data_IF_372237062238
#
_entry.id   IF_372237062238
#
_cell.length_a   1.000
_cell.length_b   1.000
_cell.length_c   1.000
_cell.angle_alpha   90.00
_cell.angle_beta   90.00
_cell.angle_gamma   90.00
#
_symmetry.space_group_name_H-M   'P 1'
#
loop_
_entity.id
_entity.type
_entity.pdbx_description
1 polymer ?
#
# COMPACT_ATOMS: atom_id res chain seq x y z
N UNK A 1 89.93 -43.22 -3.91
CA UNK A 1 89.29 -42.39 -3.02
C UNK A 1 88.08 -41.98 -4.15
N UNK A 2 86.82 -42.35 -3.84
CA UNK A 2 85.77 -42.27 -4.78
C UNK A 2 85.09 -40.91 -4.46
N UNK A 3 85.02 -39.95 -5.00
CA UNK A 3 84.38 -38.31 -4.78
C UNK A 3 82.90 -38.18 -5.13
N UNK A 4 82.15 -38.40 -4.25
CA UNK A 4 80.34 -38.35 -4.47
C UNK A 4 80.42 -37.28 -4.46
N UNK A 5 79.65 -37.16 -5.61
CA UNK A 5 78.78 -35.83 -5.94
C UNK A 5 77.70 -35.73 -5.41
N UNK A 6 77.24 -35.33 -4.83
CA UNK A 6 75.90 -34.68 -4.91
C UNK A 6 75.17 -33.66 -5.10
N UNK A 7 74.30 -34.32 -6.09
CA UNK A 7 73.50 -33.04 -6.83
C UNK A 7 72.27 -32.25 -6.04
N UNK A 8 72.71 -31.15 -5.90
CA UNK A 8 71.61 -30.28 -5.43
C UNK A 8 70.54 -30.66 -6.19
N UNK A 9 69.34 -30.58 -5.69
CA UNK A 9 68.16 -30.62 -5.72
C UNK A 9 67.84 -28.88 -6.11
N UNK A 10 67.62 -28.96 -7.16
CA UNK A 10 66.95 -26.99 -7.46
C UNK A 10 66.06 -26.61 -6.67
N UNK A 11 65.87 -25.63 -5.86
CA UNK A 11 65.42 -25.04 -5.09
C UNK A 11 63.70 -24.16 -5.34
N UNK A 12 63.13 -24.68 -6.09
CA UNK A 12 61.93 -24.03 -6.38
C UNK A 12 60.87 -24.63 -5.59
N UNK A 13 60.92 -25.08 -4.53
CA UNK A 13 59.89 -25.42 -3.42
C UNK A 13 59.77 -24.30 -2.56
N UNK A 14 60.54 -23.33 -2.20
CA UNK A 14 60.72 -22.61 -1.53
C UNK A 14 60.08 -21.11 -2.17
N UNK A 15 60.17 -20.89 -3.35
CA UNK A 15 59.25 -20.21 -4.05
C UNK A 15 57.47 -20.53 -4.48
N UNK A 16 57.35 -21.64 -4.49
CA UNK A 16 55.85 -22.25 -4.75
C UNK A 16 55.15 -21.96 -3.33
N UNK A 17 55.72 -22.17 -2.21
CA UNK A 17 55.40 -22.21 -1.05
C UNK A 17 54.95 -20.62 -0.22
N UNK A 18 56.24 -19.91 -1.07
CA UNK A 18 55.91 -18.48 -0.78
C UNK A 18 54.49 -17.89 -1.71
N UNK A 19 54.81 -18.54 -2.85
CA UNK A 19 53.66 -17.56 -3.50
C UNK A 19 52.24 -18.52 -3.66
N UNK A 20 51.95 -19.61 -2.80
CA UNK A 20 51.17 -20.24 -2.36
C UNK A 20 50.64 -19.89 -1.08
N UNK A 21 51.67 -19.38 -0.31
CA UNK A 21 50.76 -17.90 0.78
C UNK A 21 50.20 -17.24 0.71
N UNK A 22 50.53 -16.24 -0.75
CA UNK A 22 50.40 -15.17 -0.88
C UNK A 22 49.15 -15.37 -1.57
N UNK A 23 49.10 -16.21 -2.28
CA UNK A 23 47.60 -16.07 -2.67
C UNK A 23 46.15 -16.94 -1.68
N UNK A 24 46.72 -17.64 -0.94
CA UNK A 24 45.81 -18.58 0.05
C UNK A 24 45.40 -16.75 0.65
N UNK A 25 46.32 -15.96 1.04
CA UNK A 25 46.34 -14.59 1.79
C UNK A 25 45.22 -13.85 1.01
N UNK A 26 44.99 -13.77 0.17
CA UNK A 26 44.24 -13.07 -1.54
C UNK A 26 42.76 -13.30 -1.00
N UNK A 27 42.81 -14.91 -1.12
CA UNK A 27 41.40 -15.69 -1.09
C UNK A 27 40.81 -15.46 -0.11
N UNK A 28 41.57 -15.83 1.42
CA UNK A 28 41.03 -15.07 2.34
C UNK A 28 40.27 -13.66 2.73
N UNK A 29 41.15 -12.71 2.08
CA UNK A 29 40.66 -11.78 2.02
C UNK A 29 39.47 -11.22 1.53
N UNK A 30 39.63 -11.82 -0.02
CA UNK A 30 38.02 -11.72 -0.29
C UNK A 30 36.33 -13.32 0.01
N UNK A 31 37.37 -13.98 0.84
CA UNK A 31 35.86 -14.53 1.60
C UNK A 31 35.87 -13.98 2.46
N UNK A 32 36.64 -13.03 3.28
CA UNK A 32 36.41 -11.88 4.52
C UNK A 32 35.18 -11.28 3.76
N UNK A 33 35.63 -10.45 2.97
CA UNK A 33 34.38 -9.31 2.16
C UNK A 33 33.17 -10.08 1.68
N UNK A 34 32.89 -11.16 1.43
CA UNK A 34 32.13 -11.69 1.01
C UNK A 34 30.84 -12.00 2.41
N UNK A 35 31.95 -12.46 3.62
CA UNK A 35 30.65 -12.64 4.44
C UNK A 35 30.48 -11.37 5.29
N UNK A 36 31.12 -9.94 5.04
CA UNK A 36 30.71 -9.11 5.17
C UNK A 36 29.58 -8.41 4.66
N UNK A 37 29.57 -8.57 2.72
CA UNK A 37 28.60 -8.26 2.31
C UNK A 37 27.54 -8.88 2.44
N UNK A 38 27.61 -10.54 2.79
CA UNK A 38 26.26 -11.10 3.15
C UNK A 38 25.62 -10.67 4.43
N UNK A 39 26.31 -10.40 5.15
CA UNK A 39 25.56 -9.74 6.44
C UNK A 39 24.67 -8.38 6.48
N UNK A 40 25.21 -7.52 5.31
CA UNK A 40 24.76 -6.46 5.19
C UNK A 40 23.86 -6.65 4.17
N UNK A 41 23.73 -7.15 3.20
CA UNK A 41 22.14 -7.61 2.97
C UNK A 41 21.40 -8.63 3.67
N UNK A 42 21.87 -9.54 4.27
CA UNK A 42 20.99 -9.66 5.72
C UNK A 42 20.44 -8.99 6.93
N UNK A 43 20.86 -7.77 6.36
CA UNK A 43 20.58 -6.87 7.74
C UNK A 43 19.64 -6.33 6.87
N UNK A 44 20.05 -5.60 5.92
CA UNK A 44 19.09 -4.98 4.76
C UNK A 44 17.59 -5.37 4.32
N UNK A 45 17.89 -6.84 4.22
CA UNK A 45 16.43 -7.52 4.78
C UNK A 45 15.30 -7.78 6.05
N UNK A 46 16.13 -7.45 7.09
CA UNK A 46 15.34 -7.55 8.55
C UNK A 46 14.64 -5.64 8.58
N UNK A 47 15.69 -4.93 8.05
CA UNK A 47 15.20 -3.86 8.65
C UNK A 47 14.46 -3.27 7.49
N UNK A 48 14.10 -3.97 6.02
CA UNK A 48 13.06 -3.45 5.15
C UNK A 48 11.78 -4.04 6.06
N UNK A 49 11.57 -5.38 6.25
CA UNK A 49 10.32 -6.42 6.79
C UNK A 49 10.52 -5.34 7.63
N UNK A 50 11.02 -4.97 8.99
CA UNK A 50 10.40 -3.95 9.82
C UNK A 50 9.93 -2.90 9.48
N UNK A 51 10.63 -2.15 8.56
CA UNK A 51 10.05 -0.31 8.13
C UNK A 51 8.50 -1.02 7.50
N UNK A 52 8.43 -2.11 6.84
CA UNK A 52 6.62 -2.63 5.75
C UNK A 52 5.92 -3.15 6.96
N UNK A 53 6.46 -3.32 8.31
CA UNK A 53 5.37 -4.07 9.14
C UNK A 53 4.77 -2.79 9.80
N UNK A 54 5.92 -1.65 10.24
CA UNK A 54 5.53 -0.24 11.01
C UNK A 54 4.59 0.54 10.01
N UNK A 55 4.96 0.19 9.21
CA UNK A 55 4.30 1.32 8.07
C UNK A 55 3.13 1.05 7.77
N UNK A 56 2.74 -0.37 7.80
CA UNK A 56 1.52 -1.02 8.23
C UNK A 56 0.31 -1.10 8.90
N UNK A 57 1.28 -1.10 9.76
CA UNK A 57 0.87 -0.92 11.61
C UNK A 57 0.51 0.59 11.41
N UNK A 58 0.99 1.62 11.25
CA UNK A 58 0.77 3.20 11.66
C UNK A 58 -0.24 3.53 10.37
N UNK A 59 -0.42 2.99 9.29
CA UNK A 59 -1.05 3.94 8.19
C UNK A 59 -2.57 3.92 8.50
N UNK A 60 -2.79 2.74 9.21
CA UNK A 60 -4.44 2.59 9.75
C UNK A 60 -5.04 3.94 10.40
N UNK A 61 -3.90 4.44 11.37
CA UNK A 61 -4.83 5.70 12.28
C UNK A 61 -4.07 6.70 11.64
N UNK A 62 -3.99 6.89 10.14
CA UNK A 62 -4.02 8.24 9.38
C UNK A 62 -5.54 8.80 9.44
N UNK A 63 -5.53 10.13 9.26
CA UNK A 63 -4.78 10.94 9.72
C UNK A 63 -4.34 11.44 10.88
N UNK A 64 -4.56 10.55 11.76
CA UNK A 64 -3.96 11.36 13.42
C UNK A 64 -2.34 10.47 12.78
N UNK A 65 -1.39 11.65 12.61
CA UNK A 65 -0.12 11.00 12.93
C UNK A 65 0.45 10.72 14.08
N UNK A 66 -0.03 11.64 15.08
CA UNK A 66 0.27 11.14 16.23
C UNK A 66 0.75 10.15 16.86
N UNK A 67 -0.54 9.23 16.61
CA UNK A 67 -1.02 8.23 16.85
C UNK A 67 -0.58 6.80 15.72
N UNK A 68 -0.60 7.56 14.84
CA UNK A 68 0.37 6.30 13.67
C UNK A 68 1.56 6.46 14.23
N UNK A 69 2.18 7.64 14.33
CA UNK A 69 3.98 7.97 14.70
C UNK A 69 4.27 6.31 15.91
N UNK A 70 3.10 6.61 16.58
CA UNK A 70 3.48 5.75 17.95
C UNK A 70 3.39 4.61 17.51
N UNK A 71 2.00 4.14 17.43
CA UNK A 71 1.69 2.85 16.96
C UNK A 71 2.66 2.44 15.23
N UNK A 72 3.60 3.07 14.84
CA UNK A 72 4.68 2.53 13.82
C UNK A 72 5.96 2.27 14.73
N UNK A 73 6.24 3.08 15.69
CA UNK A 73 7.69 3.17 16.51
C UNK A 73 7.13 1.70 17.62
N UNK A 74 6.08 1.67 18.43
CA UNK A 74 6.14 0.35 18.73
C UNK A 74 5.86 -0.83 17.85
N UNK A 75 6.14 -0.77 16.44
CA UNK A 75 5.79 -1.92 15.77
C UNK A 75 7.29 -2.39 15.36
N UNK A 76 8.32 -1.47 15.11
CA UNK A 76 9.55 -0.90 14.92
C UNK A 76 9.96 -1.94 15.75
N UNK A 77 9.75 -1.49 17.09
CA UNK A 77 10.15 -1.75 18.05
C UNK A 77 10.54 -3.95 18.70
N UNK A 78 8.77 -4.27 18.02
CA UNK A 78 8.57 -5.38 18.55
C UNK A 78 9.34 -6.08 17.13
N UNK A 79 9.91 -5.71 16.04
CA UNK A 79 10.42 -6.12 14.81
C UNK A 79 12.31 -6.14 15.34
N UNK A 80 12.37 -5.43 16.44
CA UNK A 80 14.06 -5.64 17.20
C UNK A 80 14.59 -4.34 16.57
N UNK A 81 13.73 -3.56 16.04
CA UNK A 81 14.44 -1.76 15.51
C UNK A 81 14.01 -0.45 16.45
N UNK A 82 14.58 -0.58 17.87
CA UNK A 82 14.10 0.26 18.74
C UNK A 82 14.69 1.42 18.57
N UNK A 83 14.65 2.63 18.36
CA UNK A 83 15.01 4.07 18.38
C UNK A 83 16.38 3.98 19.37
N UNK A 84 17.37 4.53 19.15
CA UNK A 84 18.41 4.31 20.08
C UNK A 84 19.52 4.12 19.37
N UNK A 85 20.92 4.47 20.21
CA UNK A 85 22.31 3.91 19.78
C UNK A 85 22.48 4.14 18.33
N UNK A 86 22.27 3.41 17.29
CA UNK A 86 22.51 3.00 16.13
C UNK A 86 21.64 3.22 15.35
N UNK A 87 20.45 2.99 15.96
CA UNK A 87 19.27 2.68 14.81
C UNK A 87 18.19 3.97 15.24
N UNK A 88 17.93 4.42 13.79
CA UNK A 88 16.79 5.59 14.05
C UNK A 88 15.86 5.00 13.35
N UNK A 89 14.40 5.35 13.87
CA UNK A 89 13.16 4.97 13.44
C UNK A 89 12.52 6.13 12.85
N UNK A 90 12.10 6.76 11.57
CA UNK A 90 11.29 8.38 11.79
C UNK A 90 10.21 7.54 10.54
N UNK A 91 9.34 7.76 10.98
CA UNK A 91 7.67 8.01 10.87
C UNK A 91 7.35 9.23 10.18
N UNK A 92 7.30 9.30 9.05
CA UNK A 92 6.55 10.87 8.20
C UNK A 92 5.36 11.18 7.54
N UNK A 93 4.57 11.78 7.16
CA UNK A 93 4.13 11.90 6.16
C UNK A 93 4.32 12.38 4.99
N UNK A 94 3.61 11.84 3.81
CA UNK A 94 3.77 12.27 2.49
C UNK A 94 3.26 13.27 2.30
N UNK A 95 3.45 14.55 2.24
CA UNK A 95 3.13 16.09 1.19
C UNK A 95 2.38 15.72 0.38
N UNK A 96 0.84 16.23 0.23
CA UNK A 96 -0.19 16.13 -0.09
C UNK A 96 -0.94 14.93 -0.26
N UNK A 97 -0.89 14.02 0.36
CA UNK A 97 -1.69 12.84 1.08
C UNK A 97 -1.93 12.29 2.59
N UNK A 98 -2.89 12.61 2.96
CA UNK A 98 -2.97 12.70 4.33
C UNK A 98 -3.60 11.25 4.73
N UNK A 99 -3.48 9.99 4.11
CA UNK A 99 -3.84 8.32 3.55
C UNK A 99 -2.25 7.82 3.74
N UNK A 100 -1.56 8.46 3.55
CA UNK A 100 -0.09 7.59 3.05
C UNK A 100 1.16 8.10 4.20
N UNK A 101 1.56 6.99 4.76
CA UNK A 101 2.81 7.15 5.48
C UNK A 101 3.77 6.57 5.40
N UNK A 102 5.00 7.13 5.74
CA UNK A 102 6.72 6.72 5.04
C UNK A 102 7.08 6.30 6.36
N UNK A 103 7.46 4.95 6.99
CA UNK A 103 8.43 4.67 7.56
C UNK A 103 10.08 4.87 6.99
N UNK A 104 10.92 5.32 7.61
CA UNK A 104 12.08 5.14 7.33
C UNK A 104 13.27 4.31 8.65
N UNK A 105 13.84 3.36 8.36
CA UNK A 105 14.74 2.76 9.85
C UNK A 105 15.94 2.87 9.09
N UNK A 106 16.87 3.91 9.69
CA UNK A 106 18.23 3.56 9.73
C UNK A 106 19.11 2.96 10.87
N UNK A 107 20.51 2.39 10.09
CA UNK A 107 20.87 1.63 10.83
C UNK A 107 22.16 2.38 10.65
N UNK A 108 22.96 3.24 11.57
CA UNK A 108 24.35 3.66 11.18
C UNK A 108 25.24 3.19 11.32
N UNK A 109 25.46 1.66 12.04
CA UNK A 109 26.68 0.95 12.16
C UNK A 109 26.40 -0.25 12.30
N UNK A 110 25.93 -0.86 11.34
CA UNK A 110 25.58 -1.96 10.87
C UNK A 110 27.44 -3.18 10.95
N UNK A 111 26.81 -4.05 11.45
CA UNK A 111 27.93 -4.47 11.97
C UNK A 111 28.94 -4.94 10.98
N UNK A 112 30.39 -5.03 11.20
CA UNK A 112 31.72 -5.52 10.51
C UNK A 112 32.14 -6.34 11.19
N UNK A 113 32.78 -7.45 10.36
CA UNK A 113 33.74 -8.02 10.66
C UNK A 113 35.47 -7.95 10.42
N UNK A 114 35.14 -8.24 8.39
CA UNK A 114 36.54 -8.01 8.48
C UNK A 114 36.69 -6.66 7.86
N UNK A 115 35.60 -6.09 6.86
CA UNK A 115 35.63 -4.51 6.70
C UNK A 115 36.32 -3.12 7.03
N UNK A 116 36.21 -3.63 8.99
CA UNK A 116 36.63 -2.99 9.87
C UNK A 116 38.06 -2.14 9.52
N UNK A 117 38.77 -3.02 8.62
CA UNK A 117 40.31 -2.11 8.38
C UNK A 117 40.53 -1.57 7.09
N UNK A 118 39.66 -1.58 6.61
CA UNK A 118 39.17 -0.60 5.32
C UNK A 118 38.12 0.50 5.51
N UNK A 119 37.34 0.11 6.43
CA UNK A 119 35.95 1.07 6.09
C UNK A 119 35.92 1.57 7.68
N UNK A 120 35.64 2.75 7.97
CA UNK A 120 35.25 3.01 9.50
C UNK A 120 33.96 2.74 10.05
N UNK A 121 33.12 2.46 9.22
CA UNK A 121 31.14 3.10 9.71
C UNK A 121 30.26 2.20 8.08
N UNK A 122 29.51 1.40 8.39
CA UNK A 122 28.63 0.99 7.41
C UNK A 122 26.94 1.77 8.12
N UNK A 123 26.46 2.62 7.18
CA UNK A 123 25.10 3.02 7.30
C UNK A 123 24.53 2.19 6.16
N UNK A 124 23.31 1.59 6.57
CA UNK A 124 21.77 0.73 6.00
C UNK A 124 20.64 1.40 6.47
N UNK A 125 20.51 1.93 4.93
CA UNK A 125 18.60 2.45 5.39
C UNK A 125 17.79 1.94 4.60
N UNK A 126 17.03 1.62 5.16
CA UNK A 126 15.17 1.43 3.98
C UNK A 126 14.33 2.03 4.64
N UNK A 127 13.52 2.20 3.61
CA UNK A 127 12.17 2.61 4.12
C UNK A 127 10.99 2.08 3.24
N UNK A 128 9.85 2.06 3.83
CA UNK A 128 8.12 1.62 3.27
C UNK A 128 7.30 2.82 2.91
N UNK A 129 6.19 2.68 2.67
CA UNK A 129 5.44 3.57 2.06
C UNK A 129 4.19 2.19 2.07
N UNK A 130 3.12 3.15 2.99
CA UNK A 130 1.88 2.16 2.51
C UNK A 130 0.66 3.68 2.86
N UNK A 131 -0.60 2.84 2.39
CA UNK A 131 -1.46 3.75 2.28
C UNK A 131 -2.56 3.23 3.05
N UNK A 132 -3.45 3.93 3.30
CA UNK A 132 -4.50 3.09 3.93
C UNK A 132 -5.59 3.81 2.76
N UNK A 133 -6.50 3.26 1.65
CA UNK A 133 -7.65 3.21 1.48
C UNK A 133 -9.19 2.84 2.29
N UNK A 134 -9.55 3.85 2.48
CA UNK A 134 -11.25 4.15 3.09
C UNK A 134 -11.79 2.86 2.50
N UNK A 135 -13.18 2.06 3.34
CA UNK A 135 -13.75 1.28 2.61
C UNK A 135 -14.41 2.16 1.38
N UNK A 136 -14.82 1.24 0.23
CA UNK A 136 -15.30 1.30 -1.20
C UNK A 136 -17.10 1.40 -0.55
N UNK A 137 -17.75 2.85 -0.86
CA UNK A 137 -19.00 2.29 -0.84
C UNK A 137 -19.65 1.76 -1.96
N UNK A 138 -19.29 0.53 -1.90
CA UNK A 138 -20.28 -0.82 -2.40
C UNK A 138 -22.02 -0.16 -2.39
N UNK A 139 -22.38 1.25 -3.27
CA UNK A 139 -24.05 1.20 -2.66
C UNK A 139 -24.40 2.56 -3.33
N UNK A 140 -25.25 3.17 -4.00
CA UNK A 140 -25.91 4.43 -4.10
C UNK A 140 -25.43 5.30 -2.71
N UNK A 141 -24.72 6.16 -2.61
CA UNK A 141 -24.65 6.94 -1.68
C UNK A 141 -25.81 7.73 -1.41
N UNK A 142 -27.11 7.31 -1.90
CA UNK A 142 -28.27 8.04 -1.67
C UNK A 142 -29.66 6.83 -0.96
N UNK A 143 -29.98 7.53 -0.69
CA UNK A 143 -31.45 6.16 0.31
C UNK A 143 -32.23 6.04 -0.68
N UNK A 144 -32.20 6.88 -2.04
CA UNK A 144 -33.39 6.42 -2.93
C UNK A 144 -32.52 5.68 -4.18
N UNK A 145 -33.78 5.14 -4.60
CA UNK A 145 -33.50 4.06 -5.86
C UNK A 145 -34.49 4.44 -7.08
N UNK A 146 -33.74 4.62 -8.04
CA UNK A 146 -34.53 4.90 -9.22
C UNK A 146 -35.68 6.24 -9.04
N UNK A 147 -35.13 7.44 -8.57
CA UNK A 147 -36.16 8.77 -8.31
C UNK A 147 -36.00 9.48 -9.59
N UNK A 148 -35.97 8.83 -10.89
CA UNK A 148 -35.24 9.79 -11.77
C UNK A 148 -34.77 11.32 -11.89
N UNK A 149 -36.09 12.10 -12.03
CA UNK A 149 -35.55 13.58 -11.84
C UNK A 149 -35.95 14.11 -10.50
N UNK A 150 -36.28 13.48 -9.33
CA UNK A 150 -36.90 14.14 -8.35
C UNK A 150 -35.80 14.31 -7.35
N UNK A 151 -34.39 14.32 -7.46
CA UNK A 151 -33.13 14.67 -7.10
C UNK A 151 -32.81 15.71 -8.17
N UNK A 152 -32.88 16.94 -7.93
CA UNK A 152 -32.18 18.36 -8.78
C UNK A 152 -30.56 17.91 -8.89
N UNK A 153 -30.30 18.72 -9.98
CA UNK A 153 -28.82 18.29 -10.50
C UNK A 153 -27.83 18.83 -9.21
N UNK A 154 -26.48 18.07 -9.38
CA UNK A 154 -26.11 17.21 -9.62
C UNK A 154 -26.34 15.78 -9.07
N UNK A 155 -27.43 15.86 -8.62
CA UNK A 155 -28.26 14.44 -8.19
C UNK A 155 -29.04 13.62 -8.90
N UNK A 156 -29.70 13.89 -10.25
CA UNK A 156 -30.94 13.06 -10.64
C UNK A 156 -29.84 12.18 -11.18
N UNK A 157 -31.14 11.01 -11.46
CA UNK A 157 -30.92 9.74 -11.14
C UNK A 157 -31.39 9.12 -12.88
N UNK A 158 -31.05 8.86 -13.95
CA UNK A 158 -31.47 9.05 -15.26
C UNK A 158 -32.41 6.99 -14.82
N UNK A 159 -32.64 6.83 -13.74
CA UNK A 159 -33.21 5.29 -13.45
C UNK A 159 -34.41 5.69 -12.99
N UNK A 160 -35.50 5.00 -13.70
CA UNK A 160 -36.88 4.73 -12.57
C UNK A 160 -37.36 3.98 -12.25
N UNK A 161 -37.28 3.37 -11.03
CA UNK A 161 -37.21 2.10 -10.34
C UNK A 161 -38.70 1.99 -9.68
N UNK A 162 -39.41 3.37 -9.03
CA UNK A 162 -40.79 3.25 -8.25
C UNK A 162 -41.50 2.81 -9.18
N UNK A 163 -42.65 2.18 -8.64
CA UNK A 163 -43.70 1.64 -8.91
C UNK A 163 -44.83 2.49 -8.21
N UNK A 164 -45.71 3.17 -8.71
CA UNK A 164 -46.48 4.32 -8.35
C UNK A 164 -47.86 4.15 -8.77
N UNK A 165 -48.52 4.43 -8.05
CA UNK A 165 -49.92 4.83 -8.11
C UNK A 165 -50.72 5.30 -9.02
N UNK A 166 -51.71 5.67 -10.11
CA UNK A 166 -52.32 6.28 -10.54
C UNK A 166 -52.43 8.03 -10.17
N UNK A 167 -51.95 7.98 -9.17
CA UNK A 167 -52.79 9.83 -8.36
C UNK A 167 -50.85 9.95 -7.90
N UNK A 168 -49.76 9.30 -8.07
CA UNK A 168 -49.13 9.37 -7.80
C UNK A 168 -48.21 10.55 -9.20
N UNK A 169 -47.33 11.41 -8.72
CA UNK A 169 -47.01 12.27 -9.63
C UNK A 169 -45.67 11.41 -10.59
N UNK A 170 -45.49 11.76 -11.40
CA UNK A 170 -44.24 11.13 -12.07
C UNK A 170 -43.15 11.49 -11.37
N UNK A 171 -42.62 11.94 -11.41
CA UNK A 171 -41.33 13.16 -10.23
C UNK A 171 -41.22 12.22 -8.97
N UNK A 172 -41.75 11.17 -8.58
CA UNK A 172 -41.94 10.07 -7.44
C UNK A 172 -41.02 9.24 -7.83
N UNK A 173 -40.63 8.62 -9.54
CA UNK A 173 -39.81 8.04 -9.76
C UNK A 173 -40.45 7.01 -10.49
N UNK A 174 -41.87 6.96 -11.24
CA UNK A 174 -42.37 6.24 -12.03
C UNK A 174 -42.87 6.77 -13.38
N UNK A 175 -42.09 6.37 -14.69
CA UNK A 175 -42.24 7.58 -16.31
C UNK A 175 -44.00 7.04 -16.28
N UNK A 176 -44.54 5.53 -16.56
CA UNK A 176 -45.85 5.01 -16.95
C UNK A 176 -46.58 5.33 -16.28
N UNK A 177 -46.88 4.58 -14.98
CA UNK A 177 -48.09 4.55 -14.54
C UNK A 177 -48.39 5.72 -13.68
N UNK A 178 -47.75 6.38 -13.36
CA UNK A 178 -48.23 8.15 -12.92
C UNK A 178 -48.65 8.74 -13.67
N UNK A 179 -50.25 8.87 -14.15
CA UNK A 179 -51.08 9.79 -14.69
C UNK A 179 -50.51 11.36 -14.89
N UNK A 180 -50.52 11.68 -14.23
CA UNK A 180 -49.92 13.13 -14.23
C UNK A 180 -48.59 13.94 -13.15
N UNK A 181 -48.39 14.76 -13.87
CA UNK A 181 -46.72 15.28 -13.33
C UNK A 181 -47.77 16.98 -12.31
N UNK A 182 -46.32 17.15 -11.32
CA UNK A 182 -47.11 18.05 -10.05
C UNK A 182 -47.81 17.41 -9.51
N UNK A 183 -48.13 16.76 -8.66
CA UNK A 183 -49.31 16.00 -7.93
C UNK A 183 -49.20 16.53 -6.56
N UNK A 184 -48.17 17.27 -5.83
CA UNK A 184 -47.87 17.99 -5.06
C UNK A 184 -47.64 19.39 -4.93
N UNK A 185 -48.65 20.63 -4.78
CA UNK A 185 -48.23 21.84 -5.15
C UNK A 185 -48.29 22.82 -3.80
N UNK A 186 -47.79 23.46 -3.93
CA UNK A 186 -48.32 24.54 -2.22
C UNK A 186 -48.57 23.40 -1.08
N UNK A 187 -48.05 22.54 -0.87
CA UNK A 187 -48.36 21.49 0.21
C UNK A 187 -49.72 21.05 0.42
N UNK A 188 -50.05 20.90 -0.74
CA UNK A 188 -51.45 19.97 -1.10
C UNK A 188 -51.41 19.22 -2.28
N UNK A 189 -51.98 17.65 -1.98
CA UNK A 189 -51.97 16.98 -2.28
C UNK A 189 -53.04 17.04 -3.97
N UNK A 190 -52.68 16.71 -5.09
CA UNK A 190 -53.98 16.82 -5.92
C UNK A 190 -53.99 15.66 -6.87
N UNK A 191 -55.49 14.61 -7.53
CA UNK A 191 -55.30 13.92 -8.13
C UNK A 191 -56.45 14.70 -8.81
N UNK A 192 -56.44 14.78 -10.04
CA UNK A 192 -55.48 14.88 -10.79
C UNK A 192 -54.34 16.06 -10.77
N UNK A 193 -53.53 15.74 -11.02
CA UNK A 193 -52.27 16.97 -11.17
C UNK A 193 -52.48 18.02 -12.02
N UNK A 194 -51.70 19.01 -11.47
CA UNK A 194 -51.68 20.43 -12.88
C UNK A 194 -51.07 19.78 -14.09
N UNK A 195 -50.32 19.15 -14.32
CA UNK A 195 -49.98 18.26 -15.53
C UNK A 195 -49.58 17.24 -15.93
N UNK A 196 -49.79 16.79 -17.27
CA UNK A 196 -50.65 15.53 -17.73
C UNK A 196 -48.72 14.73 -17.86
N UNK A 197 -48.75 13.69 -17.82
CA UNK A 197 -47.92 12.79 -17.69
C UNK A 197 -48.04 12.02 -19.17
N UNK A 198 -46.86 12.54 -20.42
CA UNK A 198 -47.03 12.47 -21.57
C UNK A 198 -46.50 11.21 -22.18
N UNK A 199 -45.80 10.29 -20.77
CA UNK A 199 -45.55 8.89 -21.11
C UNK A 199 -46.16 7.85 -20.66
N UNK A 200 -47.87 8.73 -20.02
CA UNK A 200 -48.42 7.60 -18.81
C UNK A 200 -49.00 6.37 -20.16
N UNK A 201 -48.92 5.20 -19.20
CA UNK A 201 -49.70 4.15 -19.87
C UNK A 201 -50.67 2.92 -18.93
N UNK A 202 -51.96 2.90 -19.14
CA UNK A 202 -52.61 2.71 -18.25
C UNK A 202 -52.72 1.17 -18.13
N UNK A 203 -51.71 0.34 -18.59
CA UNK A 203 -51.35 -1.09 -19.23
C UNK A 203 -49.92 -1.35 -18.41
N UNK A 204 -49.09 -0.13 -17.75
CA UNK A 204 -48.18 -0.36 -17.28
C UNK A 204 -47.02 -0.95 -17.94
N UNK A 205 -46.01 -1.02 -17.35
CA UNK A 205 -44.85 -1.85 -17.90
C UNK A 205 -44.09 -3.08 -16.71
N UNK A 206 -43.47 -3.68 -17.60
CA UNK A 206 -42.75 -5.00 -17.04
C UNK A 206 -41.12 -4.18 -16.72
N UNK A 207 -40.46 -4.31 -15.80
CA UNK A 207 -38.95 -3.90 -14.97
C UNK A 207 -38.21 -5.08 -15.32
N UNK A 208 -37.07 -5.16 -15.81
CA UNK A 208 -35.91 -6.33 -15.69
C UNK A 208 -34.77 -5.93 -15.59
N UNK A 209 -34.03 -5.93 -14.41
CA UNK A 209 -32.34 -5.62 -14.69
C UNK A 209 -31.71 -6.87 -14.73
N UNK A 210 -31.08 -6.77 -15.90
CA UNK A 210 -30.24 -7.81 -16.26
C UNK A 210 -29.37 -7.76 -15.12
N UNK A 211 -28.59 -8.36 -14.72
CA UNK A 211 -26.63 -8.21 -13.69
C UNK A 211 -25.95 -9.12 -14.78
N UNK A 212 -25.10 -8.66 -15.17
CA UNK A 212 -24.34 -9.61 -16.04
C UNK A 212 -23.39 -10.90 -15.07
N UNK A 213 -23.15 -11.77 -15.51
CA UNK A 213 -23.00 -12.90 -14.63
C UNK A 213 -21.36 -12.55 -14.53
N UNK A 214 -20.54 -11.01 -15.02
CA UNK A 214 -19.36 -10.93 -14.34
C UNK A 214 -19.21 -9.55 -13.55
N UNK A 215 -19.78 -9.84 -12.29
CA UNK A 215 -19.91 -8.58 -11.22
C UNK A 215 -18.66 -9.43 -10.20
#
# INVERSE_FOLDING_TARGET
>A
MLRRVVRRRDDEGGYIIALSGLLMTVFLIFAALSVDVGGWYARADQIQRAADAAALAGVVWMPDFQKASQVANDTATKNGFTTGGNITVTPSQISGNTHEMKVTITDSAAQQFFSKIVLNRQSITRSSIAKYDLGIPMGSPKNVIGSGNLLSSPNTENLWLAVSGYCSGRENGDVRLARDDETYSSGNFQCPGYSRNASYDANGYYYAVDVPTSA
#
